data_IF_348458074742
#
_entry.id   IF_348458074742
#
_cell.length_a   1.000
_cell.length_b   1.000
_cell.length_c   1.000
_cell.angle_alpha   90.00
_cell.angle_beta   90.00
_cell.angle_gamma   90.00
#
_symmetry.space_group_name_H-M   'P 1'
#
loop_
_entity.id
_entity.type
_entity.pdbx_description
1 polymer ?
#
# COMPACT_ATOMS: atom_id res chain seq x y z
N UNK A 1 30.40 -6.36 27.54
CA UNK A 1 30.06 -6.76 25.89
C UNK A 1 30.65 -7.28 24.78
N UNK A 2 30.83 -8.09 24.12
CA UNK A 2 29.83 -9.25 23.99
C UNK A 2 30.00 -10.25 25.04
N UNK A 3 29.07 -11.29 25.57
CA UNK A 3 29.17 -12.60 25.61
C UNK A 3 28.75 -12.95 24.73
N UNK A 4 29.14 -14.26 23.72
CA UNK A 4 28.13 -15.14 23.29
C UNK A 4 29.29 -16.36 23.48
N UNK A 5 28.91 -16.87 24.87
CA UNK A 5 28.98 -18.31 24.91
C UNK A 5 28.02 -19.37 23.92
N UNK A 6 28.34 -20.08 22.91
CA UNK A 6 28.00 -21.52 22.72
C UNK A 6 29.20 -21.84 22.10
N UNK A 7 29.32 -23.40 22.99
CA UNK A 7 30.39 -24.19 23.09
C UNK A 7 29.35 -24.76 21.11
N UNK A 8 30.21 -24.61 20.35
CA UNK A 8 29.98 -25.40 18.77
C UNK A 8 30.14 -27.25 18.95
N UNK A 9 29.30 -27.65 18.67
CA UNK A 9 29.76 -29.15 18.91
C UNK A 9 30.31 -29.89 17.76
N UNK A 10 31.09 -29.98 17.98
CA UNK A 10 31.67 -31.68 16.66
C UNK A 10 31.24 -31.59 15.54
N UNK A 11 29.89 -31.48 15.48
CA UNK A 11 28.69 -31.79 14.62
C UNK A 11 28.30 -30.66 13.80
N UNK A 12 28.65 -29.31 14.21
CA UNK A 12 28.47 -28.08 13.68
C UNK A 12 29.54 -27.23 12.95
N UNK A 13 30.59 -27.54 13.97
CA UNK A 13 32.03 -27.79 12.90
C UNK A 13 32.39 -28.13 11.58
N UNK A 14 31.72 -29.41 11.35
CA UNK A 14 31.70 -30.47 10.38
C UNK A 14 30.30 -29.80 9.16
N UNK A 15 29.60 -29.62 9.85
CA UNK A 15 28.51 -28.83 8.73
C UNK A 15 28.76 -27.31 8.07
N UNK A 16 29.55 -26.76 9.04
CA UNK A 16 30.09 -25.30 8.39
C UNK A 16 30.80 -25.87 7.84
N UNK A 17 32.34 -26.38 7.74
CA UNK A 17 33.19 -27.13 7.07
C UNK A 17 32.33 -27.68 5.50
N UNK A 18 31.66 -28.33 5.75
CA UNK A 18 31.02 -28.91 4.39
C UNK A 18 30.12 -27.50 4.06
N UNK A 19 29.65 -27.04 4.13
CA UNK A 19 28.93 -25.53 3.96
C UNK A 19 30.01 -24.86 3.17
N UNK A 20 30.91 -24.87 3.72
CA UNK A 20 32.02 -24.11 3.02
C UNK A 20 33.09 -24.31 2.17
N UNK A 21 33.10 -25.56 1.93
CA UNK A 21 33.98 -26.33 1.05
C UNK A 21 32.47 -26.53 -0.65
N UNK A 22 31.04 -26.29 -0.11
CA UNK A 22 30.74 -26.10 -0.98
C UNK A 22 30.25 -24.85 -1.88
N UNK A 23 31.26 -23.76 -1.64
CA UNK A 23 31.20 -21.88 -1.75
C UNK A 23 30.51 -21.39 -1.54
N UNK A 24 29.80 -21.66 0.02
CA UNK A 24 29.40 -20.84 0.51
C UNK A 24 30.39 -19.76 1.47
N UNK A 25 30.12 -17.98 1.14
CA UNK A 25 30.93 -16.85 1.55
C UNK A 25 30.44 -16.37 3.01
N UNK A 26 29.07 -16.87 3.07
CA UNK A 26 28.46 -15.64 3.89
C UNK A 26 28.35 -16.75 5.25
N UNK A 27 28.87 -15.91 6.17
CA UNK A 27 28.32 -16.19 7.77
C UNK A 27 26.55 -16.03 8.42
N UNK A 28 26.27 -15.21 7.07
CA UNK A 28 24.75 -15.26 7.54
C UNK A 28 23.70 -16.42 7.58
N UNK A 29 23.03 -16.45 8.75
CA UNK A 29 22.09 -17.61 8.74
C UNK A 29 20.75 -17.78 7.48
N UNK A 30 21.22 -19.23 6.95
CA UNK A 30 19.93 -19.44 5.43
C UNK A 30 18.67 -18.69 6.31
N UNK A 31 17.95 -18.39 4.95
CA UNK A 31 16.68 -18.08 4.89
C UNK A 31 15.42 -19.16 6.27
N UNK A 32 15.50 -18.85 6.97
CA UNK A 32 14.77 -19.95 7.75
C UNK A 32 13.38 -20.35 7.55
N UNK A 33 12.74 -21.57 7.31
CA UNK A 33 11.44 -21.80 6.80
C UNK A 33 10.75 -21.89 8.06
N UNK A 34 9.65 -20.45 8.47
CA UNK A 34 9.04 -20.16 9.18
C UNK A 34 8.34 -21.52 9.23
N UNK A 35 7.12 -21.22 10.23
CA UNK A 35 6.17 -22.67 10.77
C UNK A 35 5.30 -21.88 9.55
N UNK A 36 4.60 -22.40 8.50
CA UNK A 36 4.01 -22.93 7.46
C UNK A 36 2.49 -22.51 7.73
N UNK A 37 2.07 -21.32 8.51
CA UNK A 37 0.60 -21.12 8.74
C UNK A 37 -0.60 -21.68 8.04
N UNK A 38 -0.86 -22.59 8.65
CA UNK A 38 -1.64 -23.49 7.83
C UNK A 38 -2.73 -23.26 7.30
N UNK A 39 -2.87 -21.98 7.72
CA UNK A 39 -4.11 -21.34 7.64
C UNK A 39 -4.17 -20.14 6.34
N UNK A 40 -3.05 -19.62 5.76
CA UNK A 40 -2.87 -18.96 4.56
C UNK A 40 -2.64 -19.55 3.24
N UNK A 41 -3.78 -20.58 3.18
CA UNK A 41 -4.18 -21.79 1.89
C UNK A 41 -4.66 -20.48 0.69
N UNK A 42 -4.09 -20.35 -0.39
CA UNK A 42 -4.48 -19.48 -1.78
C UNK A 42 -6.26 -18.98 -1.70
N UNK A 43 -7.05 -20.10 -1.41
CA UNK A 43 -8.53 -20.18 -1.64
C UNK A 43 -8.88 -19.61 -0.04
N UNK A 44 -8.10 -19.19 1.02
CA UNK A 44 -8.67 -18.71 2.11
C UNK A 44 -8.69 -17.30 1.61
N UNK A 45 -7.33 -16.97 0.95
CA UNK A 45 -7.07 -15.33 0.27
C UNK A 45 -7.81 -14.88 -0.51
N UNK A 46 -8.08 -15.88 -1.31
CA UNK A 46 -9.36 -15.35 -2.22
C UNK A 46 -10.59 -15.22 -1.77
N UNK A 47 -11.34 -16.21 -1.19
CA UNK A 47 -12.35 -16.16 -0.26
C UNK A 47 -12.90 -14.93 0.56
N UNK A 48 -11.41 -14.68 1.35
CA UNK A 48 -11.61 -13.20 2.10
C UNK A 48 -11.60 -12.07 1.40
N UNK A 49 -10.46 -11.86 -0.01
CA UNK A 49 -10.57 -10.99 -0.67
C UNK A 49 -12.05 -10.58 -1.69
N UNK A 50 -12.73 -11.72 -1.83
CA UNK A 50 -13.97 -11.43 -2.36
C UNK A 50 -15.09 -11.24 -1.40
N UNK A 51 -14.92 -11.15 -0.44
CA UNK A 51 -15.92 -10.75 1.08
C UNK A 51 -15.46 -9.53 1.14
N UNK A 52 -14.08 -8.23 1.27
CA UNK A 52 -14.06 -7.69 1.22
C UNK A 52 -14.37 -6.86 0.40
N UNK A 53 -14.34 -7.18 -1.11
CA UNK A 53 -14.98 -6.56 -2.21
C UNK A 53 -15.95 -6.40 -2.56
N UNK A 54 -17.07 -7.43 -2.19
CA UNK A 54 -18.77 -7.17 -1.87
C UNK A 54 -19.06 -6.17 -1.02
N UNK A 55 -18.11 -6.40 0.43
CA UNK A 55 -18.82 -5.53 1.40
C UNK A 55 -17.02 -5.29 2.29
N UNK A 56 -17.06 -3.79 2.37
CA UNK A 56 -15.82 -3.64 2.68
C UNK A 56 -16.02 -3.35 4.18
N UNK A 57 -16.78 -2.80 4.46
CA UNK A 57 -17.32 -2.89 6.26
C UNK A 57 -17.38 -3.79 7.16
N UNK A 58 -17.45 -5.27 6.30
CA UNK A 58 -16.74 -6.40 7.33
C UNK A 58 -15.78 -6.60 7.92
N UNK A 59 -16.42 -6.61 9.48
CA UNK A 59 -15.49 -6.83 10.76
C UNK A 59 -14.25 -8.45 10.51
N UNK A 60 -13.37 -7.92 11.31
CA UNK A 60 -12.58 -9.31 11.03
C UNK A 60 -13.33 -10.62 11.93
N UNK A 61 -14.24 -9.96 12.92
CA UNK A 61 -15.10 -11.04 13.31
C UNK A 61 -15.98 -11.75 12.47
N UNK A 62 -16.50 -10.74 11.75
CA UNK A 62 -17.76 -11.55 10.78
C UNK A 62 -17.21 -12.14 10.25
N UNK A 63 -15.51 -11.40 9.15
CA UNK A 63 -14.71 -12.72 8.09
C UNK A 63 -14.39 -13.97 8.49
N UNK A 64 -14.52 -13.62 9.75
CA UNK A 64 -13.74 -15.10 10.34
C UNK A 64 -15.10 -16.26 10.73
N UNK A 65 -16.40 -15.33 10.94
CA UNK A 65 -17.51 -16.51 11.00
C UNK A 65 -18.50 -16.50 9.67
N UNK A 66 -18.11 -15.63 8.39
CA UNK A 66 -18.51 -16.35 6.96
C UNK A 66 -17.60 -17.13 6.47
N UNK A 67 -16.15 -17.05 6.95
CA UNK A 67 -15.16 -17.77 6.33
C UNK A 67 -15.17 -18.79 6.65
N UNK A 68 -14.90 -19.10 8.00
CA UNK A 68 -14.84 -20.54 9.45
C UNK A 68 -13.10 -20.41 9.53
N UNK A 69 -12.77 -19.16 8.96
CA UNK A 69 -11.46 -18.97 9.24
C UNK A 69 -11.18 -18.61 10.92
N UNK A 70 -9.69 -19.19 11.46
CA UNK A 70 -9.79 -18.36 12.70
C UNK A 70 -9.18 -16.85 12.54
N UNK A 71 -10.07 -15.95 13.65
CA UNK A 71 -9.91 -14.36 13.50
C UNK A 71 -8.31 -13.86 13.21
N UNK A 72 -7.10 -14.75 13.89
CA UNK A 72 -6.15 -14.15 13.61
C UNK A 72 -5.50 -14.26 12.24
N UNK A 73 -6.05 -15.45 11.81
CA UNK A 73 -5.63 -15.76 10.72
C UNK A 73 -6.10 -14.42 9.79
N UNK A 74 -7.24 -14.42 9.94
CA UNK A 74 -8.11 -13.30 8.85
C UNK A 74 -7.55 -11.92 9.20
N UNK A 75 -6.99 -11.79 10.50
CA UNK A 75 -6.22 -10.46 10.39
C UNK A 75 -4.68 -10.64 9.70
N UNK A 76 -4.27 -11.32 9.64
CA UNK A 76 -2.69 -11.67 9.19
C UNK A 76 -2.85 -11.69 7.98
N UNK A 77 -4.04 -12.06 7.29
CA UNK A 77 -4.40 -12.26 5.47
C UNK A 77 -4.74 -10.71 5.14
N UNK A 78 -5.71 -9.93 5.83
CA UNK A 78 -5.75 -8.61 5.45
C UNK A 78 -4.55 -7.66 5.87
N UNK A 79 -3.43 -8.02 6.46
CA UNK A 79 -1.98 -7.22 6.58
C UNK A 79 -1.38 -7.30 5.43
N UNK A 80 -1.31 -8.53 5.43
CA UNK A 80 0.36 -9.52 4.42
C UNK A 80 -0.60 -8.88 2.95
N UNK A 81 -1.74 -9.51 2.60
CA UNK A 81 -2.25 -9.54 1.24
C UNK A 81 -2.95 -8.66 1.11
N UNK A 82 -3.70 -7.62 2.05
CA UNK A 82 -4.61 -6.84 1.42
C UNK A 82 -4.35 -5.78 2.40
N UNK A 83 -2.75 -5.34 2.43
CA UNK A 83 -2.61 -3.87 2.62
C UNK A 83 -1.87 -3.00 2.37
N UNK A 84 -3.28 -2.49 1.44
CA UNK A 84 -3.08 -1.34 0.10
C UNK A 84 -2.47 -0.19 0.68
N UNK A 85 -1.63 0.38 1.30
CA UNK A 85 -1.08 1.30 1.93
C UNK A 85 0.07 1.90 0.79
N UNK A 86 0.38 0.16 0.64
CA UNK A 86 1.62 0.72 -0.21
C UNK A 86 1.45 0.91 -1.71
N UNK A 87 0.67 0.66 -2.65
CA UNK A 87 -0.12 0.82 -3.99
C UNK A 87 -0.71 2.35 -3.95
N UNK A 88 -1.62 2.15 -2.45
CA UNK A 88 -2.34 3.83 -2.71
C UNK A 88 -1.04 5.50 -2.62
N UNK A 89 -0.14 4.96 -1.85
CA UNK A 89 0.57 5.87 -2.07
C UNK A 89 1.64 6.17 -2.88
N UNK A 90 1.80 4.38 -3.77
CA UNK A 90 2.92 5.18 -5.14
C UNK A 90 1.84 4.93 -6.06
N UNK A 91 0.56 5.07 -6.21
CA UNK A 91 -0.29 5.92 -7.68
C UNK A 91 -0.25 7.44 -7.02
N UNK A 92 -0.51 7.18 -5.82
CA UNK A 92 -0.60 9.77 -5.22
C UNK A 92 0.96 9.73 -6.12
N UNK A 93 1.42 8.98 -5.60
CA UNK A 93 3.36 9.84 -5.74
C UNK A 93 3.39 9.81 -7.63
N UNK A 94 2.58 8.92 -8.32
CA UNK A 94 3.00 8.85 -9.53
C UNK A 94 2.14 9.72 -10.30
N UNK A 95 0.94 10.53 -9.78
CA UNK A 95 -0.15 11.14 -10.27
C UNK A 95 0.70 12.61 -9.57
N UNK A 96 1.04 12.82 -8.87
CA UNK A 96 2.01 13.60 -8.73
C UNK A 96 3.20 14.01 -9.41
N UNK A 97 3.49 13.39 -9.67
CA UNK A 97 5.10 13.39 -10.21
C UNK A 97 5.12 13.72 -11.81
N UNK A 98 3.16 13.74 -12.48
CA UNK A 98 2.91 13.83 -13.63
C UNK A 98 2.82 15.01 -13.93
N UNK A 99 2.23 16.51 -12.45
CA UNK A 99 2.25 17.38 -12.25
C UNK A 99 3.26 18.17 -12.91
N UNK A 100 2.80 18.94 -14.52
CA UNK A 100 4.10 20.20 -14.68
C UNK A 100 3.72 21.22 -14.03
N UNK A 101 4.67 22.34 -14.57
CA UNK A 101 4.87 23.73 -13.68
C UNK A 101 3.35 24.07 -14.11
N UNK A 102 3.11 23.78 -15.42
CA UNK A 102 2.01 24.52 -15.83
C UNK A 102 0.44 24.25 -15.28
N UNK A 103 0.50 23.31 -14.95
CA UNK A 103 -0.74 22.69 -13.83
C UNK A 103 -0.83 23.13 -12.69
N UNK A 104 0.42 23.22 -12.17
CA UNK A 104 0.32 24.01 -10.83
C UNK A 104 0.30 25.53 -11.30
N UNK A 105 0.61 26.24 -11.85
CA UNK A 105 0.50 27.76 -12.67
C UNK A 105 -1.37 28.03 -12.40
N UNK A 106 -1.38 26.86 -13.37
CA UNK A 106 -3.36 26.82 -13.70
C UNK A 106 -4.30 27.27 -12.42
N UNK A 107 -3.12 25.84 -11.59
CA UNK A 107 -4.02 25.84 -10.06
C UNK A 107 -3.93 26.88 -9.49
N UNK A 108 -3.00 28.21 -8.92
CA UNK A 108 -2.54 29.03 -8.47
C UNK A 108 -3.85 30.22 -9.01
N UNK A 109 -3.52 30.24 -10.64
CA UNK A 109 -4.27 31.09 -10.90
C UNK A 109 -5.67 31.53 -10.75
N UNK A 110 -6.43 29.91 -10.82
CA UNK A 110 -7.56 29.61 -10.30
C UNK A 110 -7.96 29.91 -8.74
N UNK A 111 -6.90 29.80 -8.10
CA UNK A 111 -7.10 30.23 -6.80
C UNK A 111 -7.07 31.57 -6.70
N UNK A 112 -6.23 32.90 -7.40
CA UNK A 112 -5.83 34.20 -7.21
C UNK A 112 -7.37 34.60 -7.45
N UNK A 113 -7.68 33.88 -9.13
CA UNK A 113 -9.23 34.78 -9.53
C UNK A 113 -10.55 34.48 -8.65
N UNK A 114 -10.22 33.34 -7.56
CA UNK A 114 -11.36 32.98 -6.87
C UNK A 114 -11.00 33.99 -5.76
N UNK A 115 -9.98 34.13 -5.01
CA UNK A 115 -9.59 35.42 -3.74
C UNK A 115 -10.32 36.55 -4.22
N UNK A 116 -9.64 37.03 -5.54
CA UNK A 116 -9.99 38.85 -6.15
C UNK A 116 -11.36 39.00 -5.93
N UNK A 117 -12.41 37.37 -6.78
CA UNK A 117 -14.07 37.83 -6.62
C UNK A 117 -14.24 37.90 -5.31
N UNK A 118 -13.85 37.02 -4.49
CA UNK A 118 -14.37 37.08 -3.13
C UNK A 118 -14.01 38.23 -2.70
N UNK A 119 -13.14 39.29 -2.50
CA UNK A 119 -12.65 40.76 -1.92
C UNK A 119 -13.88 41.45 -3.10
N UNK A 120 -14.25 41.32 -4.34
CA UNK A 120 -14.78 42.13 -5.15
C UNK A 120 -16.26 42.27 -4.35
N UNK A 121 -16.66 41.04 -4.25
CA UNK A 121 -17.83 40.04 -3.65
C UNK A 121 -18.33 40.67 -2.34
N UNK A 122 -17.34 41.44 -1.73
CA UNK A 122 -17.56 41.57 0.24
C UNK A 122 -17.67 39.66 0.68
N UNK A 123 -17.18 39.01 0.49
CA UNK A 123 -17.56 37.77 1.19
C UNK A 123 -18.68 37.32 0.35
N UNK A 124 -19.65 37.55 -0.26
CA UNK A 124 -20.43 36.66 -1.37
C UNK A 124 -20.18 35.56 -1.75
N UNK A 125 -20.29 33.93 -1.51
CA UNK A 125 -19.69 32.83 -1.64
C UNK A 125 -20.61 32.08 -3.08
N UNK A 126 -20.21 31.80 -4.18
CA UNK A 126 -21.30 31.17 -4.96
C UNK A 126 -20.45 30.05 -5.57
N UNK A 127 -21.31 28.99 -5.04
CA UNK A 127 -20.39 27.51 -5.67
C UNK A 127 -20.67 26.90 -7.12
N UNK A 128 -20.07 26.98 -7.70
CA UNK A 128 -19.56 26.48 -9.47
C UNK A 128 -20.42 27.33 -10.02
N UNK A 129 -19.44 28.74 -11.00
CA UNK A 129 -19.74 29.17 -12.13
C UNK A 129 -19.19 28.20 -13.02
N UNK A 130 -20.51 27.58 -13.85
CA UNK A 130 -19.97 26.79 -15.29
C UNK A 130 -19.44 27.95 -16.06
N UNK A 131 -18.19 27.37 -16.22
CA UNK A 131 -17.27 27.90 -17.32
C UNK A 131 -17.91 28.03 -18.68
N UNK A 132 -18.41 28.89 -19.32
CA UNK A 132 -19.34 29.01 -20.69
C UNK A 132 -18.08 28.81 -21.99
N UNK A 133 -18.10 27.82 -22.14
CA UNK A 133 -17.90 27.42 -23.56
C UNK A 133 -18.10 28.09 -24.69
N UNK A 134 -17.20 29.01 -25.29
CA UNK A 134 -16.63 30.06 -25.72
C UNK A 134 -17.34 29.48 -27.24
N UNK A 135 -18.26 29.18 -27.64
CA UNK A 135 -18.64 28.73 -29.19
C UNK A 135 -18.01 29.35 -30.40
N UNK A 136 -17.18 28.79 -31.22
CA UNK A 136 -16.63 29.41 -31.80
C UNK A 136 -17.69 29.48 -33.38
N UNK A 137 -18.28 30.80 -33.57
CA UNK A 137 -18.89 31.16 -34.64
C UNK A 137 -18.12 31.50 -35.79
N UNK A 138 -18.24 30.88 -36.70
CA UNK A 138 -17.66 30.61 -38.12
C UNK A 138 -16.91 31.99 -39.04
N UNK A 139 -16.33 31.49 -40.08
CA UNK A 139 -15.53 31.97 -40.78
C UNK A 139 -16.47 32.21 -41.97
N UNK A 140 -16.96 33.74 -42.35
CA UNK A 140 -16.56 34.28 -43.41
C UNK A 140 -15.09 34.01 -44.30
#
# INVERSE_FOLDING_TARGET
MLSVQRATGYSQVFEWFERFKKGRETTEDDLRPGRPSTSKTNENIEKTGKLIREDRRLSIRGLAEITGIDQECVRQILHESFNKRKPVKAKATEVLNQLTEADFQHCFQQRKSRMERCGDRQGEYIEGEKVATVTVTGNE
#
